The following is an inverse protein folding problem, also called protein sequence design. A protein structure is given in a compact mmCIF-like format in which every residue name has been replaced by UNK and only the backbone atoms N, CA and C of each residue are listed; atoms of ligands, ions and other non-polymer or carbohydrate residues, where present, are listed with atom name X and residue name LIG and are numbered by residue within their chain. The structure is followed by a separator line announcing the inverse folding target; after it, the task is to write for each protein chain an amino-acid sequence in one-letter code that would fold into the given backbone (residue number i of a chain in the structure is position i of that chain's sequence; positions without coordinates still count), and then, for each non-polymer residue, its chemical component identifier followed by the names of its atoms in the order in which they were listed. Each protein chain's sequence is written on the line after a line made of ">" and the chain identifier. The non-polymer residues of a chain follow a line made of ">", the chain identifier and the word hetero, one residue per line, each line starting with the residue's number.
data_IF_627518221210
#
_entry.id   IF_627518221210
#
_cell.length_a   1.000
_cell.length_b   1.000
_cell.length_c   1.000
_cell.angle_alpha   90.00
_cell.angle_beta   90.00
_cell.angle_gamma   90.00
#
_symmetry.space_group_name_H-M   'P 1'
#
loop_
_entity.id
_entity.type
_entity.pdbx_description
1 polymer ?
#
# COMPACT_ATOMS: atom_id res chain seq x y z
N UNK A 1 -28.78 -24.56 -47.96
CA UNK A 1 -28.44 -23.90 -46.56
C UNK A 1 -27.63 -24.92 -46.05
N UNK A 2 -26.09 -24.75 -46.03
CA UNK A 2 -25.08 -25.38 -44.98
C UNK A 2 -24.04 -24.86 -44.92
N UNK A 3 -23.23 -23.50 -45.49
CA UNK A 3 -22.49 -22.79 -44.84
C UNK A 3 -22.84 -22.10 -44.20
N UNK A 4 -24.29 -21.28 -43.61
CA UNK A 4 -24.60 -20.52 -42.74
C UNK A 4 -24.77 -20.76 -41.17
N UNK A 5 -24.70 -22.28 -40.92
CA UNK A 5 -24.80 -23.26 -39.50
C UNK A 5 -23.54 -23.07 -39.15
N UNK A 6 -22.54 -23.08 -40.17
CA UNK A 6 -20.90 -23.48 -39.83
C UNK A 6 -20.45 -21.74 -39.34
N UNK A 7 -20.82 -21.15 -40.00
CA UNK A 7 -20.32 -19.57 -39.23
C UNK A 7 -20.90 -19.36 -37.67
N UNK A 8 -22.14 -19.69 -37.72
CA UNK A 8 -22.48 -19.27 -36.21
C UNK A 8 -21.99 -20.59 -35.39
N UNK A 9 -21.73 -21.33 -35.62
CA UNK A 9 -20.52 -22.11 -34.43
C UNK A 9 -19.66 -22.06 -34.20
N UNK A 10 -19.01 -21.55 -35.36
CA UNK A 10 -17.23 -21.11 -35.44
C UNK A 10 -17.45 -19.82 -34.58
N UNK A 11 -18.51 -18.47 -34.49
CA UNK A 11 -18.65 -17.45 -33.70
C UNK A 11 -18.81 -17.56 -32.23
N UNK A 12 -19.36 -19.05 -32.03
CA UNK A 12 -19.96 -19.32 -30.35
C UNK A 12 -18.23 -20.07 -30.11
N UNK A 13 -18.18 -20.71 -30.69
CA UNK A 13 -16.47 -21.41 -30.15
C UNK A 13 -15.51 -20.03 -29.79
N UNK A 14 -15.05 -19.15 -30.56
CA UNK A 14 -14.01 -18.13 -30.47
C UNK A 14 -14.91 -17.41 -29.54
N UNK A 15 -15.81 -17.08 -29.04
CA UNK A 15 -16.57 -16.28 -27.91
C UNK A 15 -15.91 -17.15 -26.39
N UNK A 16 -16.02 -18.07 -26.45
CA UNK A 16 -16.03 -19.63 -25.10
C UNK A 16 -14.23 -19.26 -25.22
N UNK A 17 -13.21 -19.32 -26.43
CA UNK A 17 -11.68 -19.32 -26.56
C UNK A 17 -11.46 -17.79 -26.20
N UNK A 18 -11.94 -16.80 -25.95
CA UNK A 18 -11.72 -15.37 -25.43
C UNK A 18 -12.44 -15.60 -23.71
N UNK A 19 -13.15 -16.49 -23.39
CA UNK A 19 -14.09 -16.23 -22.12
C UNK A 19 -12.72 -17.48 -21.13
N UNK A 20 -12.44 -18.02 -22.09
CA UNK A 20 -11.56 -19.07 -21.57
C UNK A 20 -10.04 -18.45 -21.38
N UNK A 21 -9.94 -17.89 -22.32
CA UNK A 21 -8.78 -16.99 -22.00
C UNK A 21 -8.64 -15.91 -21.07
N UNK A 22 -9.56 -15.24 -20.90
CA UNK A 22 -10.11 -14.48 -19.42
C UNK A 22 -10.27 -15.09 -18.13
N UNK A 23 -10.86 -15.94 -18.18
CA UNK A 23 -10.56 -17.00 -16.74
C UNK A 23 -9.31 -17.64 -16.91
N UNK A 24 -8.51 -17.85 -17.70
CA UNK A 24 -7.30 -18.31 -17.73
C UNK A 24 -6.08 -17.07 -17.14
N UNK A 25 -6.64 -15.78 -17.46
CA UNK A 25 -5.67 -14.89 -17.04
C UNK A 25 -6.19 -14.19 -15.52
N UNK A 26 -7.20 -14.49 -15.62
CA UNK A 26 -7.63 -14.17 -14.29
C UNK A 26 -7.40 -15.57 -13.08
N UNK A 27 -7.31 -17.12 -13.46
CA UNK A 27 -6.94 -17.62 -12.59
C UNK A 27 -5.16 -17.90 -12.39
N UNK A 28 -4.52 -17.18 -13.57
CA UNK A 28 -3.10 -16.71 -12.96
C UNK A 28 -2.23 -15.86 -12.67
N UNK A 29 -3.82 -15.17 -12.06
CA UNK A 29 -3.38 -14.18 -10.84
C UNK A 29 -4.00 -14.64 -9.87
N UNK A 30 -3.91 -16.03 -9.63
CA UNK A 30 -4.24 -17.26 -8.31
C UNK A 30 -2.79 -17.09 -7.71
N UNK A 31 -3.08 -15.81 -6.57
CA UNK A 31 -2.35 -16.31 -5.14
C UNK A 31 -0.99 -16.68 -5.19
N UNK A 32 0.22 -15.87 -5.62
CA UNK A 32 1.47 -16.14 -6.03
C UNK A 32 2.24 -14.96 -4.69
N UNK A 33 1.31 -14.08 -3.95
CA UNK A 33 2.41 -13.45 -3.59
C UNK A 33 1.47 -12.10 -2.19
N UNK A 34 0.61 -13.06 -1.21
CA UNK A 34 0.22 -12.44 -0.23
C UNK A 34 0.17 -13.59 0.70
N UNK A 35 1.52 -13.73 1.31
CA UNK A 35 1.86 -14.80 2.19
C UNK A 35 1.83 -14.99 3.57
N UNK A 36 3.26 -13.88 4.30
CA UNK A 36 2.92 -13.73 5.48
C UNK A 36 2.55 -12.79 5.77
N UNK A 37 1.47 -12.16 6.30
CA UNK A 37 1.14 -10.98 7.08
C UNK A 37 1.42 -11.96 8.66
N UNK A 38 0.50 -12.75 8.96
CA UNK A 38 0.28 -13.46 10.14
C UNK A 38 1.12 -14.02 10.98
N UNK A 39 2.19 -14.78 10.70
CA UNK A 39 3.56 -15.57 11.38
C UNK A 39 4.40 -14.37 12.19
N UNK A 40 4.62 -13.94 11.17
CA UNK A 40 5.87 -12.41 11.58
C UNK A 40 5.50 -10.93 12.39
N UNK A 41 4.13 -10.68 12.26
CA UNK A 41 3.63 -10.21 13.60
C UNK A 41 3.73 -10.99 14.46
N UNK A 42 4.03 -10.54 16.09
CA UNK A 42 3.34 -11.38 16.95
C UNK A 42 2.08 -11.17 17.27
N UNK A 43 2.21 -12.43 17.28
CA UNK A 43 0.50 -12.85 17.49
C UNK A 43 -0.79 -12.30 18.55
N UNK A 44 0.33 -10.89 19.56
CA UNK A 44 -0.16 -9.91 20.13
C UNK A 44 0.28 -8.83 18.95
N UNK A 45 -0.88 -8.30 18.24
CA UNK A 45 -1.03 -6.92 17.41
C UNK A 45 -0.13 -5.56 17.77
N UNK A 46 -0.62 -5.24 19.35
CA UNK A 46 -0.88 -4.18 20.23
C UNK A 46 0.90 -4.42 20.35
N UNK A 47 1.61 -5.03 20.12
CA UNK A 47 3.35 -5.08 20.67
C UNK A 47 4.10 -4.59 19.13
N UNK A 48 3.23 -4.87 17.89
CA UNK A 48 3.83 -4.45 16.74
C UNK A 48 4.41 -2.96 16.11
N UNK A 49 5.16 -2.60 15.84
CA UNK A 49 5.44 -1.41 15.49
C UNK A 49 5.25 -1.30 13.77
N UNK A 50 4.92 -0.04 13.28
CA UNK A 50 4.61 0.31 11.40
C UNK A 50 4.84 1.38 11.55
N UNK A 51 6.08 1.45 10.38
CA UNK A 51 6.18 2.71 9.74
C UNK A 51 5.64 2.81 8.35
N UNK A 52 4.81 3.95 8.03
CA UNK A 52 3.82 4.00 6.69
C UNK A 52 4.69 5.46 5.92
N UNK A 53 4.82 5.64 4.58
CA UNK A 53 5.36 6.54 3.62
C UNK A 53 5.11 6.94 2.83
N UNK A 54 4.68 8.09 2.56
CA UNK A 54 4.19 8.76 1.39
C UNK A 54 5.61 9.46 0.50
N UNK A 55 6.38 8.75 0.25
CA UNK A 55 7.73 9.55 -0.60
C UNK A 55 7.32 10.54 -1.06
N UNK A 56 6.53 11.23 -1.82
CA UNK A 56 5.64 12.21 -2.72
C UNK A 56 4.72 13.04 -2.36
N UNK A 57 4.49 14.24 -3.03
CA UNK A 57 3.47 15.48 -2.62
C UNK A 57 2.86 16.15 -3.90
N UNK A 58 2.23 17.10 -3.72
CA UNK A 58 1.40 17.22 -5.07
C UNK A 58 0.01 16.95 -5.09
N UNK A 59 -0.80 17.46 -5.68
CA UNK A 59 -1.94 16.84 -6.19
C UNK A 59 -1.94 15.76 -7.14
N UNK A 60 -1.02 15.76 -8.16
CA UNK A 60 -1.03 14.50 -8.93
C UNK A 60 -0.52 13.42 -8.50
N UNK A 61 -0.37 13.56 -7.24
CA UNK A 61 0.51 12.20 -6.76
C UNK A 61 -0.37 12.01 -5.31
N UNK A 62 -1.69 12.22 -5.50
CA UNK A 62 -2.62 12.09 -4.40
C UNK A 62 -2.64 10.64 -3.79
N UNK A 63 -2.73 9.57 -4.71
CA UNK A 63 -3.03 8.36 -4.03
C UNK A 63 -1.36 7.75 -3.46
N UNK A 64 -0.38 8.58 -3.66
CA UNK A 64 0.67 7.61 -2.34
C UNK A 64 -0.28 8.10 -1.26
N UNK A 65 -0.53 9.23 -0.72
CA UNK A 65 -0.77 9.83 0.51
C UNK A 65 -1.87 9.01 0.81
N UNK A 66 -3.08 8.59 -0.17
CA UNK A 66 -4.35 7.94 0.05
C UNK A 66 -4.15 6.48 0.52
N UNK A 67 -2.93 5.76 -0.28
CA UNK A 67 -2.86 4.76 0.19
C UNK A 67 -1.73 4.49 1.71
N UNK A 68 -0.83 5.56 1.71
CA UNK A 68 -0.90 5.48 3.15
C UNK A 68 -1.68 5.74 4.51
N UNK A 69 -2.81 6.64 4.49
CA UNK A 69 -3.55 6.78 5.12
C UNK A 69 -4.76 5.89 4.70
N UNK A 70 -5.19 4.94 3.99
CA UNK A 70 -5.87 3.68 3.89
C UNK A 70 -5.11 2.84 4.91
N UNK A 71 -3.86 2.26 4.51
CA UNK A 71 -3.33 2.06 5.31
C UNK A 71 -3.30 1.77 6.86
N UNK A 72 -3.05 3.15 7.57
CA UNK A 72 -3.03 3.43 8.74
C UNK A 72 -4.19 2.90 9.62
N UNK A 73 -5.60 3.29 8.33
CA UNK A 73 -7.09 2.65 9.23
C UNK A 73 -6.85 1.41 9.09
N UNK A 74 -5.93 0.55 8.35
CA UNK A 74 -6.49 -1.31 8.34
C UNK A 74 -4.85 -1.58 9.76
N UNK A 75 -4.22 -0.90 9.63
CA UNK A 75 -3.23 -1.43 11.09
C UNK A 75 -3.90 -0.74 12.42
N UNK A 76 -4.86 0.58 12.13
CA UNK A 76 -5.61 0.59 13.11
C UNK A 76 -6.61 -0.34 13.62
N UNK A 77 -7.39 -0.74 12.84
CA UNK A 77 -8.49 -1.76 12.49
C UNK A 77 -8.01 -2.98 13.39
N UNK A 78 -7.03 -3.37 13.09
CA UNK A 78 -6.29 -4.62 13.59
C UNK A 78 -5.51 -4.53 14.93
N UNK A 79 -5.84 -3.72 15.62
CA UNK A 79 -5.57 -3.64 17.19
C UNK A 79 -3.74 -3.17 16.78
N UNK A 80 -3.37 -2.44 16.14
CA UNK A 80 -1.81 -1.85 16.60
C UNK A 80 -2.15 -0.49 17.13
N UNK A 81 -1.86 -0.63 17.97
CA UNK A 81 -2.01 0.93 18.59
C UNK A 81 -1.27 2.65 17.89
N UNK A 82 -1.66 3.73 17.76
CA UNK A 82 -1.62 4.63 17.23
C UNK A 82 -0.04 4.96 17.54
N UNK A 83 0.65 4.39 18.89
CA UNK A 83 2.05 5.01 19.63
C UNK A 83 3.02 4.16 19.22
N UNK A 84 2.52 3.44 18.67
CA UNK A 84 3.66 2.33 17.78
C UNK A 84 3.28 2.29 15.93
N UNK A 85 2.74 2.89 15.57
CA UNK A 85 2.61 3.92 13.82
C UNK A 85 3.14 5.13 14.32
N UNK A 86 4.08 4.89 13.22
CA UNK A 86 5.30 6.30 12.78
C UNK A 86 5.06 6.67 11.07
N UNK A 87 3.39 7.77 10.76
CA UNK A 87 3.37 8.05 9.92
C UNK A 87 4.42 8.96 8.75
N UNK A 88 4.87 9.00 7.61
CA UNK A 88 5.13 9.99 7.25
C UNK A 88 4.36 10.37 6.15
N UNK A 89 3.97 11.96 5.75
CA UNK A 89 3.19 12.17 4.39
C UNK A 89 3.32 13.45 4.36
N UNK A 90 3.41 14.60 2.97
CA UNK A 90 3.41 15.53 2.92
C UNK A 90 2.24 16.56 3.52
N UNK A 91 1.14 15.49 4.06
CA UNK A 91 -0.31 16.10 4.03
C UNK A 91 -0.57 17.49 3.18
N UNK A 92 -0.23 17.56 2.01
CA UNK A 92 -0.73 18.39 1.29
C UNK A 92 -2.25 18.03 -0.06
N UNK A 93 -2.64 17.31 0.50
CA UNK A 93 -3.79 16.83 -0.40
C UNK A 93 -5.10 17.11 0.23
N UNK A 94 -5.47 16.67 1.34
CA UNK A 94 -7.35 16.64 1.86
C UNK A 94 -7.65 18.11 2.09
N UNK A 95 -6.57 19.10 2.48
CA UNK A 95 -7.36 20.48 2.08
C UNK A 95 -6.59 21.19 0.92
N UNK A 96 -6.14 20.52 0.26
CA UNK A 96 -5.95 21.21 -1.37
C UNK A 96 -6.86 22.11 -1.54
N UNK A 97 -6.72 23.29 -2.55
CA UNK A 97 -7.76 24.17 -2.91
C UNK A 97 -8.57 23.53 -4.16
N UNK A 98 -8.06 22.21 -5.07
CA UNK A 98 -7.97 21.43 -6.11
C UNK A 98 -9.28 20.32 -5.38
N UNK A 99 -9.19 20.24 -4.61
CA UNK A 99 -9.74 18.87 -3.65
C UNK A 99 -11.12 19.56 -3.11
N UNK A 100 -12.22 19.12 -4.30
CA UNK A 100 -13.53 19.40 -3.76
C UNK A 100 -14.09 19.41 -2.80
N UNK A 101 -13.84 17.93 -2.07
CA UNK A 101 -14.00 17.49 -0.41
C UNK A 101 -13.05 18.02 0.49
N UNK A 102 -13.23 19.11 1.18
CA UNK A 102 -11.90 19.74 1.96
C UNK A 102 -12.63 19.19 3.22
N UNK A 103 -11.00 18.30 3.71
CA UNK A 103 -10.46 17.85 5.01
C UNK A 103 -10.74 16.50 4.85
N UNK A 104 -11.35 16.01 3.54
CA UNK A 104 -11.37 14.54 3.50
C UNK A 104 -10.29 13.88 2.15
N UNK A 105 -9.72 12.47 2.38
CA UNK A 105 -9.30 11.82 0.92
C UNK A 105 -9.86 10.56 1.32
N UNK A 106 -9.94 9.77 -0.19
CA UNK A 106 -10.77 9.03 -0.47
C UNK A 106 -9.59 7.72 -1.10
N UNK A 107 -9.57 6.31 -1.27
CA UNK A 107 -8.87 5.42 -2.23
C UNK A 107 -9.50 5.39 -3.25
N UNK A 108 -10.53 5.30 -3.20
CA UNK A 108 -11.52 4.23 -4.13
C UNK A 108 -13.08 5.02 -4.74
N UNK A 109 -13.39 4.58 -5.40
CA UNK A 109 -14.78 5.65 -5.89
C UNK A 109 -16.15 5.26 -4.90
N UNK A 110 -15.72 4.60 -3.58
CA UNK A 110 -17.04 4.33 -2.80
C UNK A 110 -16.81 5.46 -1.71
N UNK A 111 -15.88 6.64 -1.87
CA UNK A 111 -15.96 7.51 -0.86
C UNK A 111 -15.96 7.71 0.23
N UNK A 112 -15.19 6.82 0.67
CA UNK A 112 -14.81 6.13 2.25
C UNK A 112 -14.03 7.66 2.71
N UNK A 113 -14.07 8.01 4.24
CA UNK A 113 -12.90 9.03 4.27
C UNK A 113 -12.06 9.01 5.26
N UNK A 114 -10.95 7.89 4.14
CA UNK A 114 -9.77 7.39 4.85
C UNK A 114 -8.55 8.58 5.84
N UNK A 115 -8.88 9.71 5.45
CA UNK A 115 -7.73 10.58 6.62
C UNK A 115 -8.46 10.96 7.50
N UNK A 116 -9.54 11.09 7.80
CA UNK A 116 -9.95 11.25 9.21
C UNK A 116 -8.94 10.55 10.44
N UNK A 117 -8.43 10.79 11.79
CA UNK A 117 -8.05 10.45 12.91
C UNK A 117 -6.90 9.88 12.34
N UNK A 118 -6.16 10.22 11.07
CA UNK A 118 -5.05 9.89 11.04
C UNK A 118 -3.69 10.64 11.40
N UNK A 119 -2.60 10.18 12.39
CA UNK A 119 -1.87 10.77 13.01
C UNK A 119 -0.43 10.80 11.93
N UNK A 120 -0.04 12.03 11.95
CA UNK A 120 1.21 12.30 10.95
C UNK A 120 2.37 12.86 12.22
N UNK A 121 3.46 11.81 11.90
CA UNK A 121 4.74 12.41 12.57
C UNK A 121 5.51 13.24 11.90
N UNK A 122 5.75 12.76 10.81
CA UNK A 122 6.59 13.33 10.11
C UNK A 122 5.93 14.08 8.82
N UNK A 123 5.57 15.20 8.91
CA UNK A 123 4.83 15.97 8.01
C UNK A 123 5.78 17.20 7.24
N UNK A 124 5.14 17.36 5.86
CA UNK A 124 5.74 18.23 5.25
C UNK A 124 7.15 18.32 5.01
N UNK A 125 8.00 19.07 5.51
CA UNK A 125 9.31 19.48 5.07
C UNK A 125 9.71 17.63 5.53
N UNK A 126 9.26 17.39 7.05
CA UNK A 126 9.70 16.42 7.62
C UNK A 126 10.17 15.32 6.90
N UNK A 127 9.64 14.98 5.79
CA UNK A 127 9.11 13.59 4.72
C UNK A 127 10.70 13.75 4.16
N UNK A 128 11.55 13.20 4.87
CA UNK A 128 12.92 12.73 4.25
C UNK A 128 13.26 11.44 4.36
N UNK A 129 14.87 11.23 3.32
CA UNK A 129 15.33 10.10 3.45
C UNK A 129 16.47 9.83 4.96
N UNK A 130 16.90 10.85 5.23
CA UNK A 130 17.70 11.09 6.36
C UNK A 130 16.75 10.95 7.94
N UNK A 131 15.17 11.46 7.43
CA UNK A 131 14.68 11.37 8.84
C UNK A 131 13.89 9.94 9.24
N UNK A 132 13.46 9.52 7.55
CA UNK A 132 12.98 7.76 7.86
C UNK A 132 14.16 7.39 8.33
N UNK A 133 15.39 7.42 7.51
CA UNK A 133 16.63 6.28 8.10
C UNK A 133 16.87 6.42 9.51
N UNK A 134 16.76 7.75 10.39
CA UNK A 134 16.76 7.85 11.99
C UNK A 134 15.54 7.54 12.66
N UNK A 135 14.69 7.36 12.03
CA UNK A 135 13.16 5.91 12.57
C UNK A 135 13.59 4.99 12.58
N UNK A 136 13.97 4.19 11.97
CA UNK A 136 14.67 3.07 11.54
C UNK A 136 15.17 2.60 12.49
N UNK A 137 16.42 3.56 12.71
CA UNK A 137 18.09 3.15 13.86
C UNK A 137 17.28 3.72 15.23
N UNK A 138 16.51 3.99 15.25
CA UNK A 138 15.54 4.60 16.83
C UNK A 138 16.66 5.85 17.25
N UNK A 139 16.45 6.75 16.30
CA UNK A 139 17.81 7.99 16.60
C UNK A 139 17.02 8.86 17.64
N UNK A 140 18.07 8.41 18.74
CA UNK A 140 18.02 9.51 20.14
C UNK A 140 17.71 11.09 19.75
N UNK A 141 18.06 11.59 19.25
CA UNK A 141 18.02 13.01 19.30
C UNK A 141 16.69 13.11 18.59
N UNK A 142 15.70 12.20 17.75
CA UNK A 142 14.57 12.43 17.19
C UNK A 142 13.55 12.54 18.50
N UNK A 143 14.23 11.58 18.90
CA UNK A 143 13.44 11.13 20.36
C UNK A 143 13.51 11.72 21.77
N UNK A 144 14.21 12.65 22.07
CA UNK A 144 14.52 13.86 22.91
C UNK A 144 13.97 15.01 22.03
N UNK A 145 13.69 15.40 21.01
CA UNK A 145 12.89 16.19 20.39
C UNK A 145 11.29 16.04 19.78
N UNK A 146 10.85 14.71 20.60
CA UNK A 146 9.57 14.04 20.94
C UNK A 146 9.31 14.01 19.82
N UNK A 147 9.79 13.35 18.57
CA UNK A 147 9.40 12.81 17.59
C UNK A 147 9.31 11.17 17.86
N UNK A 148 7.83 10.60 17.42
CA UNK A 148 8.00 9.15 17.11
C UNK A 148 9.24 8.14 16.05
N UNK A 149 9.97 7.45 16.80
CA UNK A 149 11.28 6.73 16.42
C UNK A 149 10.93 5.23 16.98
N UNK A 150 11.38 4.20 16.17
CA UNK A 150 11.25 3.03 16.08
C UNK A 150 12.15 2.10 18.02
N UNK A 151 11.72 2.35 18.66
CA UNK A 151 12.27 2.26 19.82
C UNK A 151 12.21 0.24 20.18
N UNK A 152 11.95 -0.46 19.32
CA UNK A 152 12.26 -1.88 19.09
C UNK A 152 12.59 -2.46 17.97
N UNK A 153 13.01 -2.87 17.03
CA UNK A 153 13.34 -3.66 15.73
C UNK A 153 12.50 -5.34 16.23
N UNK A 154 11.44 -5.28 16.32
CA UNK A 154 10.40 -6.41 16.69
C UNK A 154 9.81 -7.37 15.24
N UNK A 155 10.59 -7.05 14.75
CA UNK A 155 10.10 -7.58 12.69
C UNK A 155 8.77 -6.60 12.21
N UNK A 156 8.25 -7.20 10.91
CA UNK A 156 8.55 -6.56 9.67
C UNK A 156 8.57 -4.88 9.62
N UNK A 157 9.84 -4.13 8.91
CA UNK A 157 9.43 -3.18 9.11
C UNK A 157 8.70 -2.90 7.36
N UNK A 158 7.08 -3.25 6.95
CA UNK A 158 6.45 -2.90 5.95
C UNK A 158 6.79 -1.32 5.04
N UNK A 159 7.64 -1.03 4.53
CA UNK A 159 8.04 0.00 3.57
C UNK A 159 6.64 -0.35 2.25
N UNK A 160 5.35 0.00 2.05
CA UNK A 160 4.62 0.36 1.23
C UNK A 160 5.47 1.48 -0.04
N UNK A 161 5.63 0.73 -1.68
CA UNK A 161 6.46 1.75 -2.45
C UNK A 161 5.85 2.84 -2.77
N UNK A 162 6.38 3.49 -3.51
CA UNK A 162 6.93 3.30 -4.57
C UNK A 162 8.22 4.60 -5.22
N UNK A 163 9.21 3.97 -5.77
CA UNK A 163 10.74 4.43 -6.49
C UNK A 163 11.44 6.02 -5.62
N UNK A 164 12.62 5.96 -5.85
CA UNK A 164 13.58 6.82 -5.57
C UNK A 164 13.92 7.32 -4.12
N UNK A 165 13.59 6.77 -2.95
CA UNK A 165 13.89 6.96 -1.19
C UNK A 165 15.00 6.07 -1.31
N UNK A 166 15.55 4.76 -1.96
CA UNK A 166 16.53 4.08 -2.02
C UNK A 166 17.55 3.78 -2.51
N UNK A 167 17.81 5.02 -3.37
CA UNK A 167 19.40 4.63 -3.78
C UNK A 167 20.36 4.62 -3.14
N UNK A 168 20.92 3.13 -2.42
CA UNK A 168 21.86 2.75 -1.49
C UNK A 168 21.10 2.08 -0.02
N UNK A 169 22.42 1.53 -0.16
CA UNK A 169 22.05 0.25 0.64
C UNK A 169 21.34 0.23 2.23
N UNK A 170 20.22 -0.25 2.37
CA UNK A 170 19.82 -0.48 3.29
C UNK A 170 20.53 -1.94 4.87
N UNK A 171 22.03 -1.97 4.04
CA UNK A 171 22.60 -2.98 4.71
C UNK A 171 23.01 -2.96 6.38
N UNK A 172 22.21 -3.72 7.11
CA UNK A 172 22.20 -3.67 8.35
C UNK A 172 21.96 -5.56 8.65
N UNK A 173 23.09 -5.99 9.03
CA UNK A 173 23.29 -7.72 8.71
C UNK A 173 22.29 -8.40 10.07
N UNK A 174 21.87 -7.33 10.94
CA UNK A 174 20.99 -8.18 12.28
C UNK A 174 19.64 -7.88 12.37
N UNK A 175 18.76 -7.91 11.49
CA UNK A 175 17.66 -7.63 11.48
C UNK A 175 16.96 -8.75 10.44
N UNK A 176 15.89 -9.33 10.21
CA UNK A 176 15.27 -10.46 9.62
C UNK A 176 14.17 -9.67 8.57
N UNK A 177 14.60 -8.44 7.91
CA UNK A 177 14.11 -7.56 7.13
C UNK A 177 13.20 -8.39 5.46
N UNK A 178 11.93 -8.08 5.21
CA UNK A 178 11.37 -8.81 3.95
C UNK A 178 11.15 -8.01 3.84
N UNK A 179 11.01 -7.79 2.37
CA UNK A 179 10.71 -6.77 1.60
C UNK A 179 9.69 -7.35 0.24
N UNK A 180 8.65 -5.99 0.05
CA UNK A 180 7.77 -6.47 -1.32
C UNK A 180 7.79 -5.25 -2.61
N UNK A 181 7.91 -5.34 -3.21
CA UNK A 181 8.05 -4.05 -4.66
C UNK A 181 6.76 -4.06 -5.60
N UNK A 182 6.08 -3.16 -5.92
CA UNK A 182 4.72 -3.35 -6.33
C UNK A 182 5.24 -3.83 -8.44
N UNK A 183 6.61 -3.51 -8.42
CA UNK A 183 7.35 -3.85 -9.91
C UNK A 183 8.43 -4.46 -9.96
N UNK A 184 9.41 -5.37 -11.09
CA UNK A 184 10.99 -5.26 -11.01
C UNK A 184 11.60 -3.92 -11.21
N UNK A 185 12.45 -3.79 -11.29
CA UNK A 185 13.25 -2.98 -11.76
C UNK A 185 13.61 -2.59 -12.92
N UNK A 186 13.16 -3.28 -13.83
CA UNK A 186 13.18 -3.01 -15.76
C UNK A 186 10.94 -2.78 -16.06
N UNK A 187 10.43 -2.77 -14.92
CA UNK A 187 8.87 -2.51 -14.52
C UNK A 187 7.87 -1.74 -13.78
N UNK A 188 7.11 -0.99 -14.49
CA UNK A 188 6.30 -0.14 -14.04
C UNK A 188 5.08 -0.55 -13.10
N UNK A 189 5.38 0.33 -11.82
CA UNK A 189 3.46 0.12 -11.10
C UNK A 189 2.73 0.81 -11.76
N UNK A 190 1.32 0.80 -11.89
CA UNK A 190 0.17 1.04 -11.89
C UNK A 190 -0.73 1.78 -10.81
N UNK A 191 -1.13 2.86 -11.32
CA UNK A 191 -1.96 3.17 -10.39
C UNK A 191 -3.71 3.06 -11.24
N UNK A 192 -4.40 3.00 -10.33
CA UNK A 192 -5.86 3.15 -9.87
C UNK A 192 -6.88 3.95 -9.60
N UNK A 193 -8.09 3.80 -9.98
CA UNK A 193 -9.24 4.71 -9.95
C UNK A 193 -8.97 5.86 -10.15
N UNK A 194 -9.03 6.18 -11.67
CA UNK A 194 -7.98 7.38 -12.47
C UNK A 194 -8.95 8.18 -13.12
N UNK A 195 -10.60 7.58 -13.47
CA UNK A 195 -11.84 7.99 -13.95
C UNK A 195 -12.78 8.81 -13.32
N UNK A 196 -12.39 9.49 -12.19
CA UNK A 196 -13.12 10.29 -11.03
C UNK A 196 -14.23 11.45 -11.70
N UNK A 197 -15.30 11.32 -11.46
CA UNK A 197 -15.88 13.00 -11.94
C UNK A 197 -15.38 14.01 -11.42
N UNK A 198 -15.44 13.84 -10.04
CA UNK A 198 -15.02 15.11 -8.99
C UNK A 198 -13.61 15.30 -8.68
N UNK A 199 -12.72 14.09 -8.36
CA UNK A 199 -11.09 14.23 -8.55
C UNK A 199 -10.60 13.56 -9.75
N UNK A 200 -9.67 14.85 -10.31
CA UNK A 200 -9.19 14.75 -11.67
C UNK A 200 -7.85 14.11 -11.53
N UNK A 201 -7.00 13.30 -10.55
CA UNK A 201 -5.95 12.36 -10.26
C UNK A 201 -6.43 11.03 -9.49
N UNK A 202 -6.00 9.99 -9.91
CA UNK A 202 -5.64 8.39 -9.34
C UNK A 202 -5.80 8.26 -7.88
N UNK A 203 -6.51 7.76 -7.55
CA UNK A 203 -6.86 7.82 -5.93
C UNK A 203 -6.16 6.39 -5.26
N UNK A 204 -5.70 5.59 -6.12
CA UNK A 204 -4.68 4.48 -5.62
C UNK A 204 -3.76 4.16 -6.68
N UNK A 205 -2.74 3.40 -5.88
CA UNK A 205 -1.87 2.51 -6.36
C UNK A 205 -2.18 1.27 -6.64
N UNK A 206 -2.35 0.07 -7.65
CA UNK A 206 -2.91 -0.92 -7.72
C UNK A 206 -2.41 -1.72 -6.91
N UNK A 207 -1.03 -2.28 -6.34
CA UNK A 207 -0.50 -2.66 -5.79
C UNK A 207 -0.64 -2.84 -4.34
N UNK A 208 -0.76 -1.38 -3.67
CA UNK A 208 -0.83 -0.84 -2.77
C UNK A 208 -2.45 -1.12 -2.32
N UNK A 209 -3.81 -0.79 -3.19
CA UNK A 209 -5.05 -1.69 -2.81
C UNK A 209 -5.51 -2.71 -2.99
N UNK A 210 -4.63 -3.66 -3.42
CA UNK A 210 -4.67 -4.82 -3.62
C UNK A 210 -4.04 -5.79 -2.42
N UNK A 211 -2.83 -5.39 -1.93
CA UNK A 211 -2.89 -5.81 -0.33
C UNK A 211 -3.65 -5.48 0.77
N UNK A 212 -4.18 -4.13 0.80
CA UNK A 212 -4.82 -3.29 1.65
C UNK A 212 -6.57 -3.89 1.57
N UNK A 213 -6.98 -4.43 0.53
CA UNK A 213 -8.44 -5.16 0.86
C UNK A 213 -7.93 -6.83 0.75
N UNK A 214 -7.24 -7.46 0.65
CA UNK A 214 -6.54 -8.97 1.21
C UNK A 214 -6.79 -8.49 2.40
N UNK A 215 -6.12 -7.45 3.51
CA UNK A 215 -5.60 -7.30 4.59
C UNK A 215 -7.19 -6.70 5.33
N UNK A 216 -8.39 -6.55 4.98
CA UNK A 216 -9.79 -5.98 4.73
C UNK A 216 -10.57 -7.29 5.46
N UNK A 217 -10.73 -8.13 4.98
CA UNK A 217 -11.81 -9.29 4.42
C UNK A 217 -10.67 -10.61 5.26
N UNK A 218 -9.04 -10.38 5.34
CA UNK A 218 -8.59 -11.79 5.87
C UNK A 218 -7.72 -11.25 7.00
N UNK A 219 -8.24 -11.55 8.42
CA UNK A 219 -7.76 -10.90 9.97
C UNK A 219 -6.15 -11.50 9.77
N UNK A 220 -5.36 -10.71 9.82
CA UNK A 220 -3.62 -9.98 9.94
C UNK A 220 -3.78 -11.74 10.83
N UNK A 221 -4.14 -12.29 12.06
CA UNK A 221 -4.11 -13.18 12.50
C UNK A 221 -3.99 -14.54 12.25
N UNK A 222 -3.98 -14.34 10.77
CA UNK A 222 -4.70 -16.08 10.07
C UNK A 222 -3.96 -16.62 8.32
N UNK A 223 -3.06 -15.94 7.64
CA UNK A 223 -2.43 -16.25 6.92
C UNK A 223 -1.07 -16.34 7.39
N UNK A 224 -0.10 -17.33 6.88
CA UNK A 224 1.41 -17.04 7.25
C UNK A 224 2.17 -17.33 5.51
N UNK A 225 3.72 -17.04 5.60
CA UNK A 225 4.45 -16.78 4.41
C UNK A 225 4.12 -18.30 3.68
N UNK A 226 4.27 -17.92 2.46
CA UNK A 226 5.42 -19.03 1.40
C UNK A 226 6.38 -18.07 0.50
N UNK A 227 7.67 -18.15 1.39
CA UNK A 227 8.53 -17.53 0.04
C UNK A 227 8.46 -18.48 -1.00
N UNK A 228 8.46 -17.63 -2.09
CA UNK A 228 8.54 -18.46 -3.46
C UNK A 228 10.24 -18.34 -3.77
N UNK A 229 10.96 -19.59 -3.95
CA UNK A 229 12.85 -19.19 -4.22
C UNK A 229 12.93 -18.14 -5.65
#
# INVERSE_FOLDING_TARGET
>A
MKLQVNLNMMRRCSLLFEFLFCINHLARLNAVSVHNWSSKFNNNPSKNWVVLVAGTNTWRNYRHQADVFHAYQIVRKNNVPAENIITFAYDDIANKPRNPFKGKVFHDYLYEDIYQGVEIDYRGKDVTRDNFVKVLKGDEKLAANKKKVLKRISLPIICFTILRIFDGDLYDPLSAVYVTTSAKETEQSWSIFCDDTDIDVCLASEYAYAWIGDSEYVSISKKPLQISP
#
